data_IF_094713307250
#
_entry.id   IF_094713307250
#
_cell.length_a   1.000
_cell.length_b   1.000
_cell.length_c   1.000
_cell.angle_alpha   90.00
_cell.angle_beta   90.00
_cell.angle_gamma   90.00
#
_symmetry.space_group_name_H-M   'P 1'
#
loop_
_entity.id
_entity.type
_entity.pdbx_description
1 polymer ?
#
# COMPACT_ATOMS: atom_id res chain seq x y z
N UNK A 1 -10.55 -3.34 20.51
CA UNK A 1 -11.41 -2.89 19.90
C UNK A 1 -10.06 -1.80 18.99
N UNK A 2 -10.43 -2.25 17.26
CA UNK A 2 -9.45 -1.34 16.41
C UNK A 2 -9.83 -0.37 16.04
N UNK A 3 -9.27 0.55 15.75
CA UNK A 3 -9.41 1.98 15.31
C UNK A 3 -9.44 1.74 13.34
N UNK A 4 -10.21 2.61 13.11
CA UNK A 4 -10.43 2.32 11.67
C UNK A 4 -8.91 3.22 11.53
N UNK A 5 -8.09 2.69 10.07
CA UNK A 5 -7.62 3.22 9.59
C UNK A 5 -7.29 4.75 8.48
N UNK A 6 -6.92 5.57 8.37
CA UNK A 6 -6.65 6.94 7.74
C UNK A 6 -5.21 7.23 7.26
N UNK A 7 -5.66 8.13 6.32
CA UNK A 7 -4.34 8.37 5.54
C UNK A 7 -3.13 8.67 6.28
N UNK A 8 -3.35 9.18 7.14
CA UNK A 8 -2.52 9.92 8.66
C UNK A 8 -1.70 8.93 8.99
N UNK A 9 -2.23 7.39 9.13
CA UNK A 9 -1.85 6.12 9.73
C UNK A 9 -0.41 5.61 8.54
N UNK A 10 -0.54 6.35 7.48
CA UNK A 10 0.49 5.75 6.48
C UNK A 10 1.17 6.45 5.93
N UNK A 11 0.80 7.75 5.85
CA UNK A 11 1.58 9.12 5.12
C UNK A 11 2.73 9.19 5.39
N UNK A 12 3.44 8.52 6.73
CA UNK A 12 4.61 8.99 6.97
C UNK A 12 5.52 8.11 6.47
N UNK A 13 4.98 6.54 5.97
CA UNK A 13 5.65 5.86 5.46
C UNK A 13 6.40 5.67 3.99
N UNK A 14 5.47 6.67 3.36
CA UNK A 14 5.86 7.08 2.09
C UNK A 14 7.02 7.99 2.12
N UNK A 15 7.44 8.40 2.84
CA UNK A 15 9.09 9.76 3.05
C UNK A 15 10.04 8.70 3.95
N UNK A 16 9.49 7.99 4.77
CA UNK A 16 10.97 7.29 5.34
C UNK A 16 10.94 6.05 4.73
N UNK A 17 10.37 4.91 3.94
CA UNK A 17 10.89 3.77 3.32
C UNK A 17 11.64 4.06 2.68
N UNK A 18 13.17 3.49 2.56
CA UNK A 18 14.18 3.91 1.64
C UNK A 18 13.85 3.56 0.16
N UNK A 19 14.53 4.88 -0.71
CA UNK A 19 14.16 5.07 -1.99
C UNK A 19 12.54 5.64 -2.52
N UNK A 20 11.69 5.75 -1.03
CA UNK A 20 10.61 6.01 -1.70
C UNK A 20 10.35 7.68 -1.56
N UNK A 21 9.42 8.26 -2.51
CA UNK A 21 9.19 9.61 -1.63
C UNK A 21 7.45 9.53 -1.99
N UNK A 22 6.99 10.62 -1.45
CA UNK A 22 5.56 11.01 -1.33
C UNK A 22 5.34 12.19 -2.96
N UNK A 23 4.25 11.99 -3.97
CA UNK A 23 3.81 12.99 -4.58
C UNK A 23 2.68 13.13 -5.05
N UNK A 24 2.01 14.05 -4.93
CA UNK A 24 0.51 14.61 -5.38
C UNK A 24 0.39 14.54 -6.92
N UNK A 25 -0.24 14.20 -7.78
CA UNK A 25 -0.57 13.89 -8.98
C UNK A 25 -2.21 14.18 -8.89
N UNK A 26 -2.63 15.49 -9.47
CA UNK A 26 -4.23 15.90 -9.63
C UNK A 26 -4.82 16.30 -7.93
N UNK A 27 -4.10 16.31 -7.44
CA UNK A 27 -4.67 16.33 -5.80
C UNK A 27 -4.79 14.96 -5.44
N UNK A 28 -4.32 13.84 -5.88
CA UNK A 28 -4.26 12.35 -5.18
C UNK A 28 -2.63 12.13 -4.70
N UNK A 29 -2.87 11.72 -4.00
CA UNK A 29 -1.14 11.20 -2.95
C UNK A 29 -0.87 10.30 -3.90
N UNK A 30 0.62 10.10 -4.14
CA UNK A 30 1.15 8.89 -4.13
C UNK A 30 2.69 8.31 -3.82
N UNK A 31 2.74 7.32 -3.52
CA UNK A 31 3.90 6.88 -2.88
C UNK A 31 4.70 5.99 -4.24
N UNK A 32 5.79 6.65 -4.79
CA UNK A 32 6.73 6.29 -5.53
C UNK A 32 8.30 5.75 -5.16
N UNK A 33 8.46 5.17 -5.99
CA UNK A 33 10.31 4.63 -6.09
C UNK A 33 10.71 4.76 -7.46
N UNK A 34 11.43 5.94 -7.83
CA UNK A 34 11.73 5.98 -9.26
C UNK A 34 10.43 6.64 -9.37
N UNK A 35 9.99 5.71 -10.89
CA UNK A 35 9.03 6.47 -11.60
C UNK A 35 7.66 5.39 -11.36
N UNK A 36 7.84 4.14 -10.20
CA UNK A 36 6.65 3.10 -10.56
C UNK A 36 6.63 3.70 -8.75
N UNK A 37 4.93 3.74 -9.07
CA UNK A 37 3.67 3.97 -8.29
C UNK A 37 3.31 2.82 -7.30
N UNK A 38 4.12 2.69 -6.07
CA UNK A 38 3.48 1.51 -5.30
C UNK A 38 2.18 1.89 -4.74
N UNK A 39 1.72 2.87 -3.95
CA UNK A 39 0.25 3.22 -3.08
C UNK A 39 -0.09 4.03 -4.17
N UNK A 40 -1.20 4.33 -4.23
CA UNK A 40 -2.05 5.30 -4.44
C UNK A 40 -3.19 5.97 -3.42
N UNK A 41 -3.75 6.68 -3.51
CA UNK A 41 -5.04 7.06 -2.45
C UNK A 41 -6.15 7.77 -4.00
N UNK A 42 -7.22 7.09 -3.53
CA UNK A 42 -8.58 7.98 -4.12
C UNK A 42 -8.09 9.93 -3.52
N UNK A 43 -9.24 10.56 -4.35
CA UNK A 43 -9.06 11.76 -4.05
C UNK A 43 -9.49 11.99 -2.66
N UNK A 44 -10.68 11.29 -2.48
CA UNK A 44 -11.11 11.34 -0.61
C UNK A 44 -10.28 10.69 -0.05
N UNK A 45 -9.51 10.30 -0.59
CA UNK A 45 -8.35 9.61 0.61
C UNK A 45 -8.93 8.27 1.68
N UNK A 46 -10.06 7.88 0.48
CA UNK A 46 -10.79 6.48 1.31
C UNK A 46 -10.22 5.37 0.58
N UNK A 47 -10.13 5.50 -0.53
CA UNK A 47 -9.52 4.04 -0.85
C UNK A 47 -7.92 3.83 -0.91
N UNK A 48 -7.14 3.10 -0.67
CA UNK A 48 -5.79 2.99 -0.79
C UNK A 48 -5.50 2.25 -2.02
N UNK A 49 -4.88 2.19 -3.49
CA UNK A 49 -4.52 0.75 -3.90
C UNK A 49 -3.18 1.00 -3.47
N UNK A 50 -2.75 -0.06 -3.70
CA UNK A 50 -1.24 -1.05 -3.61
C UNK A 50 -0.82 -1.77 -4.59
N UNK A 51 0.46 -1.66 -4.49
CA UNK A 51 1.12 -3.15 -5.45
C UNK A 51 0.69 -4.47 -4.56
N UNK A 52 0.26 -5.22 -5.57
CA UNK A 52 -0.16 -6.39 -4.99
C UNK A 52 -0.14 -7.41 -6.40
N UNK A 53 0.32 -9.11 -5.75
CA UNK A 53 0.60 -9.93 -7.00
C UNK A 53 -0.92 -9.92 -7.57
N UNK A 54 -0.99 -9.81 -8.80
CA UNK A 54 -2.42 -9.92 -9.34
C UNK A 54 -2.81 -11.06 -9.44
N UNK A 55 -1.66 -12.03 -9.34
CA UNK A 55 -1.99 -13.48 -9.29
C UNK A 55 -2.84 -13.69 -8.03
N UNK A 56 -2.35 -13.50 -6.70
CA UNK A 56 -3.00 -13.84 -5.62
C UNK A 56 -3.96 -12.74 -5.23
N UNK A 57 -4.73 -11.73 -6.17
CA UNK A 57 -5.54 -11.05 -6.04
C UNK A 57 -7.15 -11.48 -5.63
N UNK A 58 -7.40 -11.95 -6.38
CA UNK A 58 -8.56 -12.78 -6.89
C UNK A 58 -9.29 -13.43 -5.14
N UNK A 59 -7.85 -14.22 -4.91
CA UNK A 59 -8.02 -14.97 -3.69
C UNK A 59 -8.48 -14.00 -2.81
N UNK A 60 -7.42 -12.99 -1.97
CA UNK A 60 -7.38 -11.66 -1.13
C UNK A 60 -8.90 -11.31 -1.41
N UNK A 61 -9.22 -10.58 -2.32
CA UNK A 61 -10.44 -9.92 -2.50
C UNK A 61 -11.96 -10.90 -2.28
N UNK A 62 -11.42 -12.36 -2.24
CA UNK A 62 -12.89 -13.52 -2.20
C UNK A 62 -12.72 -13.50 -0.70
N UNK A 63 -11.66 -13.60 -0.32
CA UNK A 63 -11.35 -13.77 1.30
C UNK A 63 -11.92 -12.69 2.00
N UNK A 64 -12.03 -11.47 1.69
CA UNK A 64 -12.12 -10.16 2.47
C UNK A 64 -12.47 -9.26 1.64
N UNK A 65 -13.57 -9.17 1.19
CA UNK A 65 -14.37 -8.54 0.22
C UNK A 65 -14.95 -7.27 0.88
N UNK A 66 -14.71 -7.12 2.12
CA UNK A 66 -15.14 -5.50 3.26
C UNK A 66 -14.17 -4.67 2.96
N UNK A 67 -12.71 -5.40 2.96
CA UNK A 67 -11.79 -4.76 2.80
C UNK A 67 -11.07 -4.75 1.75
N UNK A 68 -10.73 -5.41 0.40
CA UNK A 68 -10.11 -5.27 -0.76
C UNK A 68 -10.81 -5.42 -1.63
N UNK A 69 -10.99 -4.80 -3.07
CA UNK A 69 -11.67 -4.42 -4.30
C UNK A 69 -10.63 -4.94 -5.45
N UNK A 70 -11.56 -5.42 -6.49
CA UNK A 70 -10.72 -5.14 -7.61
C UNK A 70 -10.16 -4.03 -7.93
N UNK A 71 -9.40 -3.36 -8.85
CA UNK A 71 -8.49 -2.67 -9.43
C UNK A 71 -9.86 -2.04 -10.81
N UNK A 72 -9.99 -1.07 -11.12
CA UNK A 72 -10.59 -0.54 -12.24
C UNK A 72 -10.11 -1.43 -13.20
N UNK A 73 -10.91 -1.25 -14.19
CA UNK A 73 -10.67 -2.14 -15.91
C UNK A 73 -9.51 -1.60 -16.48
N UNK A 74 -9.21 -0.67 -16.39
CA UNK A 74 -7.47 -0.09 -17.13
C UNK A 74 -6.66 -0.66 -16.26
N UNK A 75 -6.51 -0.66 -14.76
CA UNK A 75 -5.64 -1.10 -13.57
C UNK A 75 -5.16 -2.88 -13.85
N UNK A 76 -6.29 -3.33 -14.63
CA UNK A 76 -6.44 -4.95 -13.64
C UNK A 76 -5.22 -5.53 -14.44
N UNK A 77 -4.53 -5.28 -15.50
CA UNK A 77 -3.00 -5.86 -16.02
C UNK A 77 -1.98 -5.92 -15.43
N UNK A 78 -1.82 -4.82 -14.25
CA UNK A 78 -0.62 -4.31 -13.63
C UNK A 78 -1.34 -4.60 -12.02
N UNK A 79 -0.18 -5.40 -11.50
CA UNK A 79 0.07 -6.11 -10.03
C UNK A 79 -0.64 -4.70 -8.53
N UNK A 80 -1.63 -4.95 -9.08
CA UNK A 80 -2.59 -3.76 -8.22
C UNK A 80 -3.57 -4.56 -7.18
N UNK A 81 -4.03 -3.97 -5.93
CA UNK A 81 -5.47 -4.11 -5.78
C UNK A 81 -5.92 -2.89 -4.98
N UNK A 82 -7.14 -2.34 -4.33
CA UNK A 82 -7.85 -1.64 -3.85
C UNK A 82 -8.19 -1.78 -2.32
N UNK A 83 -7.94 -1.19 -1.76
CA UNK A 83 -8.14 -1.47 -0.20
C UNK A 83 -9.28 -0.25 0.31
N UNK A 84 -10.34 -0.30 1.05
CA UNK A 84 -10.77 0.48 1.73
C UNK A 84 -10.24 0.97 3.27
N UNK A 85 -9.54 2.22 3.30
CA UNK A 85 -8.67 2.32 4.76
C UNK A 85 -9.43 2.06 5.90
N UNK A 86 -10.93 2.63 5.83
CA UNK A 86 -11.78 2.23 6.98
C UNK A 86 -11.85 0.90 7.46
N UNK A 87 -11.97 -0.10 6.45
CA UNK A 87 -12.66 -1.76 6.75
C UNK A 87 -10.88 -2.06 7.58
N UNK A 88 -9.56 -1.21 7.20
CA UNK A 88 -8.61 -1.65 8.23
C UNK A 88 -8.09 -1.17 9.42
N UNK A 89 -7.23 -1.69 9.97
CA UNK A 89 -6.96 -1.08 11.68
C UNK A 89 -5.45 -0.45 10.89
N UNK A 90 -4.76 0.44 11.87
CA UNK A 90 -3.44 1.02 11.63
C UNK A 90 -2.28 -0.19 11.19
N UNK A 91 -2.29 -0.76 12.19
CA UNK A 91 -1.05 -1.86 11.62
C UNK A 91 -1.13 -2.28 10.35
N UNK A 92 -2.26 -3.20 9.64
CA UNK A 92 -2.56 -3.73 8.94
C UNK A 92 -2.58 -2.96 7.70
N UNK A 93 -2.79 -1.44 7.67
CA UNK A 93 -2.46 -0.66 6.74
C UNK A 93 -1.12 -0.62 6.60
N UNK A 94 -0.28 0.05 7.61
CA UNK A 94 0.85 0.10 7.30
C UNK A 94 1.74 -1.26 6.79
N UNK A 95 1.77 -2.76 7.59
CA UNK A 95 1.99 -3.90 6.69
C UNK A 95 2.00 -3.56 5.48
N UNK A 96 0.46 -3.46 4.92
CA UNK A 96 0.39 -3.63 3.21
C UNK A 96 0.80 -2.44 2.47
N UNK A 97 1.38 -1.31 2.92
CA UNK A 97 2.14 -0.17 2.40
C UNK A 97 3.57 -0.89 2.59
N UNK A 98 4.25 -1.44 3.69
CA UNK A 98 5.94 -2.22 3.39
C UNK A 98 5.57 -3.39 2.40
N UNK A 99 5.02 -4.29 2.43
CA UNK A 99 4.79 -5.04 1.18
C UNK A 99 4.39 -5.06 -0.14
N UNK A 100 3.80 -3.66 -0.23
CA UNK A 100 3.47 -3.41 -1.79
C UNK A 100 4.74 -2.53 -1.92
N UNK A 101 5.91 -1.79 -0.86
CA UNK A 101 7.02 -1.46 -1.11
C UNK A 101 7.82 -2.34 -1.75
N UNK A 102 7.94 -3.35 -0.50
CA UNK A 102 8.59 -4.99 -1.22
C UNK A 102 8.63 -4.94 -2.33
N UNK A 103 7.96 -5.28 -3.04
CA UNK A 103 7.67 -5.58 -4.69
C UNK A 103 8.07 -4.63 -5.60
N UNK A 104 8.69 -3.41 -5.00
CA UNK A 104 9.49 -2.31 -5.84
C UNK A 104 10.81 -1.69 -5.72
N UNK A 105 11.36 -2.52 -4.92
CA UNK A 105 12.91 -2.22 -4.41
C UNK A 105 13.46 -3.52 -4.54
N UNK A 106 14.88 -3.23 -4.60
CA UNK A 106 15.38 -4.44 -4.65
C UNK A 106 15.74 -5.73 -3.12
N UNK A 107 16.16 -6.58 -3.39
CA UNK A 107 15.96 -7.37 -2.17
C UNK A 107 16.57 -7.72 -1.37
N UNK A 108 17.81 -6.47 -1.16
CA UNK A 108 18.59 -6.40 0.03
C UNK A 108 18.45 -4.92 0.92
N UNK A 109 17.41 -4.28 0.21
CA UNK A 109 16.47 -3.23 0.89
C UNK A 109 15.60 -3.70 1.73
N UNK A 110 14.78 -4.82 1.44
CA UNK A 110 13.51 -5.74 2.03
C UNK A 110 14.68 -6.20 3.47
N UNK A 111 15.47 -6.53 2.93
CA UNK A 111 16.29 -7.35 3.93
C UNK A 111 16.81 -6.36 5.43
N UNK A 112 17.75 -5.50 4.74
CA UNK A 112 17.86 -4.46 5.11
C UNK A 112 17.09 -3.28 6.46
N UNK A 113 15.56 -3.42 6.05
CA UNK A 113 14.37 -3.25 6.96
C UNK A 113 13.66 -4.06 7.89
N UNK A 114 14.09 -5.32 7.14
CA UNK A 114 13.77 -6.07 7.85
C UNK A 114 14.70 -6.59 9.60
N UNK A 115 16.05 -5.96 9.03
CA UNK A 115 17.18 -6.02 10.87
C UNK A 115 16.60 -4.87 11.35
N UNK A 116 16.05 -4.19 11.02
CA UNK A 116 15.92 -2.75 11.66
C UNK A 116 14.65 -2.59 12.30
N UNK A 117 13.48 -3.32 11.89
CA UNK A 117 11.83 -3.43 11.72
C UNK A 117 11.89 -4.85 12.29
N UNK A 118 12.22 -5.69 13.13
CA UNK A 118 11.77 -7.39 13.49
C UNK A 118 10.28 -7.34 13.93
N UNK A 119 9.67 -6.39 14.70
CA UNK A 119 8.53 -6.05 14.77
C UNK A 119 7.37 -5.84 13.71
N UNK A 120 7.71 -5.30 12.29
CA UNK A 120 7.22 -4.86 11.15
C UNK A 120 6.88 -3.41 11.76
N UNK A 121 6.26 -2.22 10.72
CA UNK A 121 6.36 -1.03 10.78
C UNK A 121 5.65 -0.05 11.91
N UNK A 122 5.66 -0.65 12.70
CA UNK A 122 4.90 -0.50 13.84
C UNK A 122 3.31 0.12 14.36
#
# INVERSE_FOLDING_TARGET
MGLMAGIEDVRPLGAELERSYPVYVRGRLKFRVGQIVYVAFSLDETVMGIAFPKEARAALVASEPHKFQMPSASDMRFNWVDADLAALDRIEARELVVDAWRMVVPKKLCRAYDLTHPNGPG
#
